data_IF_381438136422
#
_entry.id   IF_381438136422
#
_cell.length_a   1.000
_cell.length_b   1.000
_cell.length_c   1.000
_cell.angle_alpha   90.00
_cell.angle_beta   90.00
_cell.angle_gamma   90.00
#
_symmetry.space_group_name_H-M   'P 1'
#
loop_
_entity.id
_entity.type
_entity.pdbx_description
1 polymer ?
#
# COMPACT_ATOMS: atom_id res chain seq x y z
N UNK A 1 -5.91 -4.65 3.12
CA UNK A 1 -5.58 -3.07 3.06
C UNK A 1 -4.40 -2.75 2.33
N UNK A 2 -3.72 -4.26 2.23
CA UNK A 2 -2.40 -4.28 1.78
C UNK A 2 -1.87 -3.92 0.05
N UNK A 3 -2.88 -3.94 -0.73
CA UNK A 3 -2.58 -3.19 -2.13
C UNK A 3 -2.87 -2.24 -2.17
N UNK A 4 -3.33 -1.02 -1.34
CA UNK A 4 -3.28 -0.04 -1.25
C UNK A 4 -1.65 0.73 -0.84
N UNK A 5 -1.52 -0.13 0.51
CA UNK A 5 -0.20 0.06 1.09
C UNK A 5 0.89 -0.05 0.42
N UNK A 6 1.03 -1.09 -0.84
CA UNK A 6 2.05 -1.29 -1.51
C UNK A 6 2.05 -0.71 -2.98
N UNK A 7 0.87 -0.14 -3.01
CA UNK A 7 0.75 1.11 -4.61
C UNK A 7 1.37 2.36 -3.61
N UNK A 8 1.39 2.80 -2.88
CA UNK A 8 1.66 3.84 -1.83
C UNK A 8 2.84 3.83 -1.65
N UNK A 9 3.59 2.49 -1.36
CA UNK A 9 4.81 2.42 -0.67
C UNK A 9 6.14 1.93 -2.22
N UNK A 10 5.37 0.83 -2.76
CA UNK A 10 6.38 1.01 -3.58
C UNK A 10 6.55 1.17 -5.03
N UNK A 11 4.61 1.41 -5.25
CA UNK A 11 4.34 1.88 -6.68
C UNK A 11 4.20 0.29 -7.76
N UNK A 12 2.83 0.56 -8.50
CA UNK A 12 2.64 -0.24 -8.59
C UNK A 12 2.03 -0.37 -10.41
N UNK A 13 2.12 -0.73 -11.58
CA UNK A 13 1.67 -0.81 -12.85
C UNK A 13 1.77 0.65 -13.40
N UNK A 14 1.29 1.68 -13.08
CA UNK A 14 0.61 3.19 -13.42
C UNK A 14 0.44 4.07 -12.62
N UNK A 15 0.82 3.80 -11.17
CA UNK A 15 0.54 4.21 -10.29
C UNK A 15 1.59 4.36 -9.01
N UNK A 16 2.14 5.11 -8.95
CA UNK A 16 3.64 5.34 -7.84
C UNK A 16 3.70 5.74 -6.62
N UNK A 17 4.64 5.85 -5.56
CA UNK A 17 4.58 6.79 -4.54
C UNK A 17 4.18 8.37 -4.78
N UNK A 18 4.39 9.50 -4.16
CA UNK A 18 3.82 10.33 -4.33
C UNK A 18 4.36 11.41 -4.63
N UNK A 19 5.50 11.28 -3.70
CA UNK A 19 6.97 11.93 -4.03
C UNK A 19 7.86 11.81 -4.32
N UNK A 20 8.06 10.88 -5.39
CA UNK A 20 9.01 10.69 -6.39
C UNK A 20 8.86 10.35 -7.44
N UNK A 21 9.45 10.31 -8.59
CA UNK A 21 9.59 9.91 -10.40
C UNK A 21 9.34 8.73 -10.63
N UNK A 22 7.84 8.26 -10.30
CA UNK A 22 8.22 6.45 -10.81
C UNK A 22 7.71 6.06 -12.19
N UNK A 23 9.05 5.11 -12.45
CA UNK A 23 8.45 4.37 -13.66
C UNK A 23 8.23 2.66 -13.43
N UNK A 24 7.70 2.12 -14.21
CA UNK A 24 7.11 0.73 -14.26
C UNK A 24 7.69 -0.12 -14.97
N UNK A 25 9.23 0.02 -15.79
CA UNK A 25 9.79 -0.40 -16.38
C UNK A 25 10.84 -1.72 -16.18
N UNK A 26 10.69 -1.96 -15.15
CA UNK A 26 11.89 -2.91 -14.36
C UNK A 26 11.28 -3.73 -13.33
N UNK A 27 9.55 -3.87 -13.20
CA UNK A 27 8.70 -4.34 -11.86
C UNK A 27 8.16 -5.39 -12.39
N UNK A 28 8.58 -7.17 -11.25
CA UNK A 28 7.65 -7.82 -11.65
C UNK A 28 6.25 -7.90 -11.89
N UNK A 29 5.40 -8.42 -12.75
CA UNK A 29 3.92 -8.68 -12.70
C UNK A 29 3.30 -8.50 -11.09
N UNK A 30 2.41 -7.75 -11.35
CA UNK A 30 1.69 -7.41 -9.70
C UNK A 30 0.74 -9.13 -9.61
N UNK A 31 1.13 -9.40 -8.32
CA UNK A 31 0.21 -11.04 -7.78
C UNK A 31 -1.30 -10.49 -7.67
N UNK A 32 -1.26 -9.56 -7.22
CA UNK A 32 -2.93 -8.40 -6.91
C UNK A 32 -3.58 -8.13 -8.11
N UNK A 33 -2.88 -8.34 -9.33
CA UNK A 33 -3.41 -7.31 -10.21
C UNK A 33 -4.49 -6.22 -10.13
N UNK A 34 -5.73 -7.68 -10.70
CA UNK A 34 -7.25 -6.86 -10.40
C UNK A 34 -7.70 -5.61 -9.60
N UNK A 35 -7.22 -6.20 -8.60
CA UNK A 35 -7.23 -5.23 -6.95
C UNK A 35 -6.13 -4.17 -6.67
N UNK A 36 -5.02 -4.41 -7.37
CA UNK A 36 -4.47 -3.17 -8.04
C UNK A 36 -4.73 -1.93 -8.69
N UNK A 37 -4.99 -2.77 -9.93
CA UNK A 37 -5.93 -2.11 -10.62
C UNK A 37 -7.31 -1.24 -10.73
N UNK A 38 -7.95 -1.21 -9.91
CA UNK A 38 -9.07 -0.70 -9.05
C UNK A 38 -8.60 0.29 -8.41
N UNK A 39 -7.89 -0.38 -7.46
CA UNK A 39 -7.19 1.13 -6.53
C UNK A 39 -6.89 2.04 -7.33
N UNK A 40 -5.81 1.89 -8.17
CA UNK A 40 -4.94 2.49 -9.48
C UNK A 40 -5.94 3.59 -10.08
N UNK A 41 -7.44 3.00 -10.57
CA UNK A 41 -8.13 3.92 -10.91
C UNK A 41 -8.41 4.65 -10.01
N UNK A 42 -8.95 4.55 -9.01
CA UNK A 42 -9.39 5.61 -7.47
C UNK A 42 -8.32 6.45 -7.83
N UNK A 43 -7.00 6.33 -7.49
CA UNK A 43 -5.92 6.87 -7.17
C UNK A 43 -6.06 7.86 -8.26
N UNK A 44 -5.54 7.70 -9.48
CA UNK A 44 -5.72 8.56 -11.02
C UNK A 44 -7.14 9.58 -11.24
N UNK A 45 -8.22 8.63 -10.39
CA UNK A 45 -9.63 9.88 -10.11
C UNK A 45 -9.18 10.88 -9.21
N UNK A 46 -8.81 10.27 -7.96
CA UNK A 46 -8.60 11.59 -6.93
C UNK A 46 -7.95 12.13 -6.97
N UNK A 47 -6.56 12.26 -7.28
CA UNK A 47 -5.47 12.93 -7.69
C UNK A 47 -6.18 14.31 -8.93
N UNK A 48 -6.77 14.22 -9.88
CA UNK A 48 -7.06 14.73 -10.50
C UNK A 48 -9.09 15.43 -10.47
N UNK A 49 -9.38 14.82 -9.96
CA UNK A 49 -11.25 15.60 -9.90
C UNK A 49 -11.64 16.39 -9.00
N UNK A 50 -11.53 17.39 -9.68
CA UNK A 50 -11.94 18.57 -8.69
C UNK A 50 -13.30 18.50 -8.61
N UNK A 51 -13.93 17.66 -8.18
CA UNK A 51 -15.09 17.69 -7.15
C UNK A 51 -15.00 16.81 -6.11
N UNK A 52 -13.79 16.55 -6.16
CA UNK A 52 -12.98 15.95 -4.56
C UNK A 52 -13.89 16.02 -3.34
N UNK A 53 -13.47 17.50 -2.94
CA UNK A 53 -13.87 18.25 -1.62
C UNK A 53 -15.28 18.23 -1.67
N UNK A 54 -16.01 18.67 -2.73
CA UNK A 54 -17.52 19.05 -2.92
C UNK A 54 -18.58 17.55 -2.40
N UNK A 55 -17.64 16.32 -1.82
CA UNK A 55 -18.74 15.11 -1.84
C UNK A 55 -19.11 14.69 -2.74
N UNK A 56 -19.60 15.56 -3.84
CA UNK A 56 -20.35 15.07 -4.73
C UNK A 56 -20.27 13.86 -5.73
N UNK A 57 -18.84 13.21 -5.95
CA UNK A 57 -18.08 12.32 -6.45
C UNK A 57 -18.27 10.92 -5.91
N UNK A 58 -18.93 10.20 -6.46
CA UNK A 58 -19.04 8.40 -6.21
C UNK A 58 -17.46 7.97 -5.83
N UNK A 59 -16.79 7.98 -7.23
CA UNK A 59 -15.31 7.64 -7.01
C UNK A 59 -14.33 8.41 -5.86
N UNK A 60 -14.61 9.23 -5.46
CA UNK A 60 -13.62 10.32 -4.51
C UNK A 60 -14.61 9.89 -3.01
N UNK A 61 -15.56 9.84 -3.43
CA UNK A 61 -16.40 9.42 -1.89
C UNK A 61 -15.53 7.61 -1.20
N UNK A 62 -15.83 6.50 -2.13
CA UNK A 62 -15.05 5.23 -2.11
C UNK A 62 -13.57 5.67 -1.68
N UNK A 63 -13.04 6.33 -2.52
CA UNK A 63 -11.19 6.80 -2.17
C UNK A 63 -11.55 7.66 -0.54
N UNK A 64 -12.25 7.99 -0.17
CA UNK A 64 -12.35 9.09 0.69
C UNK A 64 -12.68 7.62 2.22
N UNK A 65 -13.24 6.84 1.75
CA UNK A 65 -13.59 5.70 3.01
C UNK A 65 -12.57 4.71 2.88
N UNK A 66 -11.55 4.45 1.47
CA UNK A 66 -11.02 3.73 1.52
C UNK A 66 -9.33 4.39 2.89
N UNK A 67 -9.06 5.49 2.52
CA UNK A 67 -8.27 6.25 3.12
C UNK A 67 -8.78 6.63 4.55
N UNK A 68 -9.59 6.65 5.35
CA UNK A 68 -10.23 6.73 6.55
C UNK A 68 -10.23 5.51 7.02
N UNK A 69 -10.50 4.20 6.46
CA UNK A 69 -10.97 3.08 6.93
C UNK A 69 -9.35 2.42 7.31
N UNK A 70 -8.32 3.07 5.94
CA UNK A 70 -6.63 2.70 6.56
C UNK A 70 -5.96 3.45 7.86
N UNK A 71 -6.38 4.35 8.09
CA UNK A 71 -6.13 5.38 8.87
C UNK A 71 -6.51 4.63 10.87
N UNK A 72 -7.33 3.86 10.79
CA UNK A 72 -7.81 3.80 11.62
C UNK A 72 -7.56 2.54 12.11
N UNK A 73 -6.83 1.49 11.15
CA UNK A 73 -6.01 0.50 11.21
C UNK A 73 -4.32 0.31 11.03
N UNK A 74 -4.19 1.87 11.07
CA UNK A 74 -2.64 2.09 10.50
C UNK A 74 -2.08 2.18 11.56
N UNK A 75 -0.66 0.96 12.60
CA UNK A 75 -0.79 1.00 13.75
C UNK A 75 1.13 2.02 13.28
N UNK A 76 1.34 2.33 12.53
CA UNK A 76 2.18 3.61 12.03
C UNK A 76 2.24 4.86 11.69
N UNK A 77 0.89 5.96 11.79
CA UNK A 77 0.82 6.84 10.75
C UNK A 77 1.62 7.67 10.57
N UNK A 78 3.09 7.99 11.36
CA UNK A 78 3.98 8.93 10.98
C UNK A 78 5.13 8.51 9.85
N UNK A 79 5.01 6.94 9.83
CA UNK A 79 5.96 6.18 8.59
C UNK A 79 4.47 6.26 7.57
N UNK A 80 3.98 6.38 7.26
CA UNK A 80 2.68 5.95 6.55
C UNK A 80 2.83 6.46 5.69
N UNK A 81 3.23 5.85 4.20
CA UNK A 81 2.73 6.37 2.66
C UNK A 81 1.83 6.58 2.22
N UNK A 82 0.85 5.62 2.92
CA UNK A 82 -0.60 6.21 2.72
C UNK A 82 -0.92 7.55 2.38
N UNK A 83 -1.45 8.29 1.72
CA UNK A 83 -1.84 9.58 1.48
C UNK A 83 -3.24 9.95 2.52
N UNK A 84 -2.96 11.20 3.19
CA UNK A 84 -3.90 11.65 4.52
C UNK A 84 -4.09 10.50 5.30
N UNK A 85 -3.30 9.63 5.34
CA UNK A 85 -3.71 8.18 6.72
C UNK A 85 -3.01 9.20 8.40
N UNK A 86 -2.09 10.37 8.33
CA UNK A 86 -1.77 10.87 9.39
C UNK A 86 -2.90 12.01 9.77
N UNK A 87 -2.97 12.79 9.24
CA UNK A 87 -4.27 13.73 9.37
C UNK A 87 -5.75 12.93 9.63
N UNK A 88 -6.13 11.89 8.82
CA UNK A 88 -7.23 11.00 9.50
C UNK A 88 -6.96 10.41 10.92
N UNK A 89 -5.80 9.62 11.22
CA UNK A 89 -5.36 9.13 12.36
C UNK A 89 -5.39 10.04 13.73
N UNK A 90 -5.04 11.34 13.72
CA UNK A 90 -4.94 12.51 14.42
C UNK A 90 -6.42 12.72 14.69
N UNK A 91 -7.21 13.03 13.53
CA UNK A 91 -8.51 13.58 13.71
C UNK A 91 -9.43 12.33 14.74
N UNK A 92 -8.84 10.86 14.27
CA UNK A 92 -9.93 10.13 15.04
C UNK A 92 -9.62 10.13 16.94
N UNK A 93 -8.18 10.51 17.07
CA UNK A 93 -7.49 10.24 18.16
C UNK A 93 -8.24 11.87 19.36
N UNK A 94 -8.56 13.00 18.50
CA UNK A 94 -8.89 14.03 18.93
C UNK A 94 -10.68 14.12 19.04
N UNK A 95 -11.25 12.78 18.42
CA UNK A 95 -12.67 12.95 18.23
C UNK A 95 -13.64 12.09 19.38
N UNK A 96 -13.14 11.42 20.81
CA UNK A 96 -13.29 10.95 21.71
C UNK A 96 -13.54 9.48 20.71
N UNK A 97 -13.18 8.52 20.11
CA UNK A 97 -13.37 7.62 19.51
C UNK A 97 -14.80 6.93 19.75
N UNK A 98 -16.57 6.49 19.10
CA UNK A 98 -17.51 6.13 18.82
C UNK A 98 -17.28 4.76 19.26
N UNK A 99 -17.60 4.61 20.17
CA UNK A 99 -17.51 3.14 20.77
C UNK A 99 -18.05 1.96 19.06
N UNK A 100 -19.02 2.43 18.93
CA UNK A 100 -19.15 1.93 17.56
C UNK A 100 -18.24 2.04 16.18
N UNK A 101 -17.79 2.85 16.09
CA UNK A 101 -15.95 2.76 15.18
C UNK A 101 -15.19 2.38 15.87
N UNK A 102 -15.18 2.02 17.15
CA UNK A 102 -14.10 0.93 17.63
C UNK A 102 -14.76 -0.30 17.51
N UNK A 103 -15.65 -0.60 17.65
CA UNK A 103 -16.34 -1.79 17.83
C UNK A 103 -15.85 -2.79 16.29
N UNK A 104 -16.56 -1.85 14.91
CA UNK A 104 -16.13 -1.53 13.87
C UNK A 104 -14.47 -1.84 13.23
N UNK A 105 -13.47 -1.05 13.35
CA UNK A 105 -12.02 -1.08 13.54
C UNK A 105 -11.64 -2.44 14.42
N UNK A 106 -11.98 -2.64 15.39
CA UNK A 106 -11.75 -4.17 16.03
C UNK A 106 -12.03 -5.27 14.85
N UNK A 107 -13.10 -5.39 14.82
CA UNK A 107 -13.90 -6.52 13.83
C UNK A 107 -12.94 -6.60 12.49
N UNK A 108 -12.57 -5.14 11.71
CA UNK A 108 -12.10 -5.30 10.71
C UNK A 108 -10.48 -5.83 10.66
N UNK A 109 -9.80 -5.42 12.16
CA UNK A 109 -8.32 -6.02 12.14
C UNK A 109 -8.86 -7.85 12.54
N UNK A 110 -9.48 -7.84 13.11
CA UNK A 110 -9.77 -9.37 13.45
C UNK A 110 -9.75 -10.10 12.22
N UNK A 111 -10.76 -9.42 11.18
CA UNK A 111 -10.56 -9.89 9.97
C UNK A 111 -9.60 -9.95 8.85
N UNK A 112 -8.61 -8.88 9.24
CA UNK A 112 -7.30 -8.97 8.31
C UNK A 112 -6.39 -9.99 9.38
N UNK A 113 -6.29 -10.04 10.27
CA UNK A 113 -5.66 -11.23 11.16
C UNK A 113 -5.85 -12.76 10.52
N UNK A 114 -7.23 -12.96 10.47
CA UNK A 114 -7.66 -14.44 10.24
C UNK A 114 -7.12 -14.50 8.77
N UNK A 115 -7.17 -13.29 7.83
CA UNK A 115 -6.80 -13.67 6.67
C UNK A 115 -5.59 -14.33 6.15
N UNK A 116 -4.55 -13.38 6.95
CA UNK A 116 -3.08 -13.79 7.32
C UNK A 116 -2.74 -15.21 7.40
N UNK A 117 -3.77 -15.65 8.81
CA UNK A 117 -3.60 -16.74 9.24
C UNK A 117 -4.47 -18.15 8.37
N UNK A 118 -5.30 -17.79 8.01
CA UNK A 118 -5.62 -19.27 7.17
C UNK A 118 -5.32 -19.03 5.66
N UNK A 119 -3.84 -18.40 5.14
CA UNK A 119 -2.58 -18.57 4.48
C UNK A 119 -2.21 -20.25 5.01
N UNK A 120 -2.54 -20.83 3.53
CA UNK A 120 -1.87 -22.37 4.25
C UNK A 120 -0.31 -22.21 3.44
N UNK A 121 0.66 -22.87 4.99
CA UNK A 121 1.85 -22.93 4.85
C UNK A 121 2.23 -23.85 3.52
N UNK A 122 2.78 -22.85 2.62
CA UNK A 122 3.53 -23.35 1.12
C UNK A 122 4.51 -22.93 1.20
N UNK A 123 5.94 -23.18 0.91
CA UNK A 123 6.77 -22.57 0.33
C UNK A 123 7.29 -21.27 0.95
N UNK A 124 8.08 -21.59 2.31
CA UNK A 124 9.36 -21.27 2.89
C UNK A 124 10.93 -21.39 2.18
N UNK A 125 11.00 -21.48 0.72
CA UNK A 125 11.82 -21.76 0.15
C UNK A 125 11.88 -21.11 -1.28
N UNK A 126 13.27 -20.73 -1.73
CA UNK A 126 13.21 -19.58 -2.85
C UNK A 126 13.23 -17.83 -2.21
N UNK A 127 14.11 -17.84 -1.17
CA UNK A 127 14.71 -16.40 -1.63
C UNK A 127 16.12 -16.29 -1.25
N UNK A 128 17.09 -16.88 -1.45
CA UNK A 128 18.29 -16.77 -0.81
C UNK A 128 19.22 -16.03 -1.73
N UNK A 129 19.90 -14.42 -1.23
CA UNK A 129 20.29 -14.02 -2.23
C UNK A 129 21.83 -13.98 -2.31
N UNK A 130 22.12 -14.57 -3.21
CA UNK A 130 23.25 -14.87 -3.92
C UNK A 130 24.07 -13.71 -3.98
N UNK A 131 24.56 -13.97 -3.02
CA UNK A 131 26.07 -12.51 -2.60
C UNK A 131 26.99 -12.84 -3.39
N UNK A 132 27.24 -12.48 -4.74
CA UNK A 132 28.23 -12.36 -5.70
C UNK A 132 29.23 -10.99 -5.86
N UNK A 133 29.73 -11.09 -4.68
CA UNK A 133 31.25 -10.16 -4.45
C UNK A 133 32.16 -10.57 -5.33
N UNK A 134 32.93 -9.86 -5.99
CA UNK A 134 33.91 -9.63 -6.90
C UNK A 134 35.07 -9.61 -5.99
N UNK A 135 36.21 -9.65 -6.15
CA UNK A 135 37.17 -9.56 -7.08
C UNK A 135 38.25 -10.07 -7.09
N UNK A 136 39.07 -11.23 -7.88
CA UNK A 136 40.90 -11.01 -8.15
C UNK A 136 41.17 -11.02 -9.16
N UNK A 137 41.31 -10.13 -10.30
CA UNK A 137 42.32 -9.84 -10.99
C UNK A 137 43.28 -10.15 -10.78
N UNK A 138 43.90 -11.61 -11.35
CA UNK A 138 45.28 -11.78 -12.20
C UNK A 138 45.59 -13.59 -12.65
N UNK A 139 45.92 -12.52 -14.24
CA UNK A 139 46.32 -12.01 -15.06
C UNK A 139 46.34 -11.90 -16.50
N UNK A 140 47.23 -12.01 -17.79
CA UNK A 140 47.10 -12.42 -18.89
C UNK A 140 48.57 -13.42 -19.07
N UNK A 141 48.79 -13.40 -20.23
CA UNK A 141 49.64 -14.37 -21.37
C UNK A 141 49.92 -15.68 -21.33
N UNK A 142 49.94 -16.01 -22.53
CA UNK A 142 50.68 -17.23 -23.22
C UNK A 142 50.78 -19.08 -22.23
N UNK A 143 50.24 -19.68 -23.10
CA UNK A 143 50.33 -20.12 -24.52
C UNK A 143 49.31 -21.15 -24.75
#
# INVERSE_FOLDING_TARGET
MDCLEHICREGCTSVGPYDEEYSCQKKLPCSKFDTCQGLQLLIRHFSTCKRRVKGSCSQCKRMWQLLKLHASICDQPDDCRVPLCREFNQKLEKRGDDELWKSLVRKVVSARAMTFLSLPKRKREEEEPRLNLRDHQIRRFLD
#
